data_IF_468259157311
#
_entry.id   IF_468259157311
#
_cell.length_a   1.000
_cell.length_b   1.000
_cell.length_c   1.000
_cell.angle_alpha   90.00
_cell.angle_beta   90.00
_cell.angle_gamma   90.00
#
_symmetry.space_group_name_H-M   'P 1'
#
loop_
_entity.id
_entity.type
_entity.pdbx_description
1 polymer ?
#
# COMPACT_ATOMS: atom_id res chain seq x y z
N UNK A 1 -4.81 8.09 -6.24
CA UNK A 1 -5.23 6.56 -5.57
C UNK A 1 -3.63 6.71 -4.46
N UNK A 2 -4.16 6.35 -3.16
CA UNK A 2 -2.71 6.10 -2.00
C UNK A 2 -1.66 4.69 -2.01
N UNK A 3 -1.10 4.10 -1.56
CA UNK A 3 -1.20 3.36 -0.81
C UNK A 3 0.30 3.27 0.00
N UNK A 4 -0.37 2.42 0.82
CA UNK A 4 0.72 1.88 2.07
C UNK A 4 0.43 0.80 2.68
N UNK A 5 1.77 0.38 3.54
CA UNK A 5 1.85 -1.36 3.83
C UNK A 5 2.02 -1.44 5.83
N UNK A 6 1.42 -2.00 6.16
CA UNK A 6 1.49 -2.08 7.49
C UNK A 6 3.05 -1.83 8.40
N UNK A 7 3.90 -2.59 7.58
CA UNK A 7 5.72 -2.57 8.47
C UNK A 7 5.31 -3.21 9.44
N UNK A 8 5.69 -2.88 10.47
CA UNK A 8 5.75 -3.58 11.69
C UNK A 8 4.45 -3.39 12.79
N UNK A 9 3.26 -2.86 12.09
CA UNK A 9 2.58 -2.01 12.93
C UNK A 9 0.97 -3.52 12.96
N UNK A 10 0.30 -3.53 14.00
CA UNK A 10 -0.95 -4.56 14.01
C UNK A 10 -1.88 -3.62 13.20
N UNK A 11 -2.66 -5.06 12.87
CA UNK A 11 -3.56 -4.52 11.79
C UNK A 11 -4.64 -3.66 11.97
N UNK A 12 -4.75 -3.48 13.30
CA UNK A 12 -5.67 -2.49 13.72
C UNK A 12 -5.24 -0.76 13.81
N UNK A 13 -3.99 -1.09 14.22
CA UNK A 13 -3.33 0.17 13.65
C UNK A 13 -2.89 0.51 12.53
N UNK A 14 -2.77 -0.53 11.91
CA UNK A 14 -2.79 0.01 9.97
C UNK A 14 -3.97 0.68 9.51
N UNK A 15 -5.10 0.21 10.15
CA UNK A 15 -6.29 0.23 9.40
C UNK A 15 -7.03 1.75 10.27
N UNK A 16 -6.39 1.82 11.27
CA UNK A 16 -6.60 3.30 12.34
C UNK A 16 -5.52 4.41 11.14
N UNK A 17 -4.35 3.95 10.98
CA UNK A 17 -3.41 5.11 10.12
C UNK A 17 -3.72 4.83 8.96
N UNK A 18 -4.54 4.22 8.07
CA UNK A 18 -5.34 4.08 6.40
C UNK A 18 -6.69 4.93 6.80
N UNK A 19 -7.29 5.18 7.47
CA UNK A 19 -8.21 5.96 7.65
C UNK A 19 -7.96 7.21 8.35
N UNK A 20 -6.86 7.50 9.01
CA UNK A 20 -6.58 9.13 9.03
C UNK A 20 -6.01 9.77 7.76
N UNK A 21 -5.32 8.99 6.93
CA UNK A 21 -4.57 9.23 6.31
C UNK A 21 -5.30 9.54 4.69
N UNK A 22 -6.62 8.81 4.80
CA UNK A 22 -7.84 9.17 4.25
C UNK A 22 -8.88 10.21 4.65
N UNK A 23 -8.51 11.29 5.22
CA UNK A 23 -9.14 12.15 5.85
C UNK A 23 -8.35 13.47 6.14
N UNK A 24 -6.65 13.19 6.20
CA UNK A 24 -6.14 14.42 5.69
C UNK A 24 -5.46 14.72 4.55
N UNK A 25 -5.88 15.83 3.89
CA UNK A 25 -4.50 15.90 3.16
C UNK A 25 -3.39 16.67 2.88
N UNK A 26 -3.08 17.41 4.23
CA UNK A 26 -2.62 18.13 4.23
C UNK A 26 -1.24 18.09 5.39
N UNK A 27 -1.81 17.25 6.54
CA UNK A 27 -0.72 16.42 7.34
C UNK A 27 -0.64 15.00 6.19
N UNK A 28 0.53 14.96 6.27
CA UNK A 28 1.34 13.73 6.21
C UNK A 28 1.54 13.44 7.85
N UNK A 29 0.22 12.02 7.98
CA UNK A 29 0.58 10.90 8.85
C UNK A 29 2.03 11.01 9.01
N UNK A 30 3.19 12.12 9.77
CA UNK A 30 4.27 11.90 10.05
C UNK A 30 4.15 11.24 11.58
N UNK A 31 3.59 10.37 11.81
CA UNK A 31 3.49 8.76 12.66
C UNK A 31 4.56 7.85 12.74
N UNK A 32 4.95 8.00 13.23
CA UNK A 32 6.75 7.66 13.96
C UNK A 32 6.44 6.33 14.27
N UNK A 33 5.38 5.35 13.69
CA UNK A 33 4.93 4.27 14.30
C UNK A 33 5.01 3.68 12.82
N UNK A 34 5.82 2.62 12.42
CA UNK A 34 5.11 1.04 11.55
C UNK A 34 5.38 1.64 9.85
N UNK A 35 5.88 2.84 8.88
CA UNK A 35 6.10 3.29 8.02
C UNK A 35 6.98 2.62 7.61
N UNK A 36 7.29 1.68 6.33
CA UNK A 36 8.72 1.20 5.88
C UNK A 36 9.27 2.26 5.13
N UNK A 37 10.78 2.22 5.62
CA UNK A 37 11.65 3.55 4.33
C UNK A 37 11.53 2.99 2.88
N UNK A 38 10.82 3.66 2.36
CA UNK A 38 10.35 3.56 0.82
C UNK A 38 11.39 4.55 0.51
N UNK A 39 12.13 4.05 -0.95
CA UNK A 39 13.22 4.74 -1.40
C UNK A 39 13.00 5.96 -1.63
N UNK A 40 11.27 6.24 -2.79
CA UNK A 40 11.69 7.47 -3.22
C UNK A 40 11.01 8.37 -2.05
N UNK A 41 10.18 7.93 -1.21
CA UNK A 41 9.79 8.40 0.08
C UNK A 41 8.05 8.85 -0.02
N UNK A 42 7.17 9.08 0.75
CA UNK A 42 6.60 9.56 0.70
C UNK A 42 5.18 10.41 -0.56
N UNK A 43 6.29 11.85 -0.24
CA UNK A 43 6.44 12.61 -1.17
C UNK A 43 6.63 13.07 -2.47
N UNK A 44 7.55 11.89 -2.90
CA UNK A 44 7.91 11.40 -4.23
C UNK A 44 7.12 11.10 -5.01
N UNK A 45 6.39 9.66 -4.60
CA UNK A 45 5.71 8.42 -5.05
C UNK A 45 4.21 8.59 -5.42
N UNK A 46 4.15 9.84 -5.24
CA UNK A 46 2.58 10.28 -5.42
C UNK A 46 2.58 10.78 -6.99
N UNK A 47 3.67 11.16 -7.65
CA UNK A 47 3.72 12.30 -8.35
C UNK A 47 3.30 11.78 -10.06
N UNK A 48 2.20 12.16 -10.29
CA UNK A 48 1.44 11.69 -12.13
C UNK A 48 0.21 10.64 -11.96
N UNK A 49 -0.12 9.85 -12.80
CA UNK A 49 -0.98 8.89 -12.98
C UNK A 49 -1.01 7.58 -12.31
N UNK A 50 0.84 7.42 -12.45
CA UNK A 50 1.53 5.95 -11.51
C UNK A 50 1.99 5.97 -10.46
N UNK A 51 1.38 5.71 -9.73
CA UNK A 51 2.08 5.98 -7.99
C UNK A 51 3.05 4.53 -8.01
N UNK A 52 4.14 4.64 -7.92
CA UNK A 52 5.30 3.79 -7.46
C UNK A 52 6.16 4.06 -6.49
N UNK A 53 6.87 2.81 -5.86
CA UNK A 53 7.71 3.18 -4.91
C UNK A 53 8.26 1.69 -4.24
N UNK A 54 9.68 1.58 -4.04
CA UNK A 54 10.38 0.77 -3.82
C UNK A 54 10.69 0.38 -2.42
N UNK A 55 11.17 -0.56 -1.66
CA UNK A 55 11.93 -0.40 -0.60
C UNK A 55 13.20 -1.58 -0.57
N UNK A 56 14.10 -1.76 0.13
CA UNK A 56 14.95 -2.93 0.36
C UNK A 56 14.94 -3.12 1.83
N UNK A 57 14.38 -4.21 2.02
CA UNK A 57 14.53 -4.78 3.71
C UNK A 57 14.76 -6.07 3.14
N UNK A 58 15.53 -6.87 4.55
CA UNK A 58 15.38 -8.16 5.49
C UNK A 58 14.28 -8.81 4.61
N UNK A 59 14.30 -10.14 4.72
CA UNK A 59 12.90 -11.48 4.70
C UNK A 59 11.98 -11.66 5.86
N UNK A 60 12.91 -11.28 6.74
CA UNK A 60 12.85 -10.93 8.54
C UNK A 60 11.41 -9.71 8.20
N UNK A 61 11.53 -8.68 7.95
CA UNK A 61 11.15 -7.70 7.91
C UNK A 61 9.94 -7.63 7.31
N UNK A 62 10.31 -8.45 5.90
CA UNK A 62 8.75 -8.25 4.93
C UNK A 62 8.14 -9.42 5.51
N UNK A 63 8.40 -10.27 5.74
CA UNK A 63 7.25 -11.07 6.34
C UNK A 63 6.46 -10.38 7.45
N UNK A 64 7.16 -9.72 8.16
CA UNK A 64 6.00 -8.80 9.23
C UNK A 64 5.04 -7.54 8.41
N UNK A 65 5.46 -7.17 7.43
CA UNK A 65 4.70 -6.04 6.15
C UNK A 65 3.41 -7.05 5.51
N UNK A 66 3.01 -7.76 5.70
CA UNK A 66 1.59 -8.60 5.24
C UNK A 66 0.67 -7.92 4.33
N UNK A 67 0.55 -6.58 4.97
CA UNK A 67 -0.82 -6.00 4.37
C UNK A 67 -0.23 -4.83 3.99
N UNK A 68 -0.77 -4.60 2.59
CA UNK A 68 -1.08 -3.32 1.61
C UNK A 68 -2.33 -3.04 1.86
N UNK A 69 -2.71 -1.53 2.14
CA UNK A 69 -3.69 -1.04 1.92
C UNK A 69 -3.93 0.21 1.23
N UNK A 70 -4.78 0.36 0.24
CA UNK A 70 -5.15 1.18 -1.06
C UNK A 70 -6.26 1.98 -0.10
N UNK A 71 -5.91 3.51 -0.53
CA UNK A 71 -7.27 4.35 -0.09
C UNK A 71 -6.81 5.59 -1.34
N UNK A 72 -8.26 6.06 -1.69
CA UNK A 72 -8.24 7.54 -2.30
C UNK A 72 -7.25 8.68 -1.21
N UNK A 73 -6.39 9.89 -2.27
CA UNK A 73 -6.42 10.85 -1.95
C UNK A 73 -7.96 11.74 -2.20
N UNK A 74 -7.75 12.17 -0.89
CA UNK A 74 -8.55 13.26 -1.22
C UNK A 74 -7.91 14.65 -2.36
N UNK A 75 -8.89 14.81 -3.00
CA UNK A 75 -8.67 15.90 -4.06
C UNK A 75 -9.81 17.20 -3.60
N UNK A 76 -9.33 18.09 -4.83
CA UNK A 76 -10.25 19.62 -5.32
C UNK A 76 -11.59 19.03 -5.54
N UNK A 77 -11.81 17.89 -5.99
CA UNK A 77 -13.12 17.29 -6.68
C UNK A 77 -13.67 16.71 -5.55
N UNK A 78 -13.72 16.51 -4.70
CA UNK A 78 -14.33 15.73 -3.43
C UNK A 78 -15.40 16.71 -2.58
N UNK A 79 -14.64 18.25 -2.75
CA UNK A 79 -14.47 19.24 -1.84
C UNK A 79 -15.95 20.29 -2.73
N UNK A 80 -16.61 20.29 -3.65
CA UNK A 80 -17.29 20.17 -4.39
C UNK A 80 -18.47 19.86 -4.79
N UNK A 81 -19.85 19.89 -4.22
CA UNK A 81 -20.90 18.53 -3.80
C UNK A 81 -21.66 18.70 -5.10
N UNK A 82 -21.58 20.44 -5.95
CA UNK A 82 -21.94 20.06 -7.41
C UNK A 82 -21.68 19.12 -8.41
N UNK A 83 -20.36 18.95 -8.01
CA UNK A 83 -19.63 17.81 -9.19
C UNK A 83 -20.67 16.61 -9.24
N UNK A 84 -21.51 16.36 -8.12
CA UNK A 84 -21.78 14.81 -8.06
C UNK A 84 -20.81 13.54 -8.26
N UNK A 85 -19.62 13.88 -7.80
CA UNK A 85 -18.50 13.19 -7.91
C UNK A 85 -17.93 12.33 -6.93
N UNK A 86 -18.81 12.19 -5.91
CA UNK A 86 -18.46 11.86 -4.59
C UNK A 86 -18.52 10.50 -4.50
N UNK A 87 -19.42 9.59 -5.10
CA UNK A 87 -19.90 8.05 -5.44
C UNK A 87 -19.42 7.62 -6.76
N UNK A 88 -18.20 8.06 -7.49
CA UNK A 88 -17.71 7.15 -8.34
C UNK A 88 -16.75 6.18 -8.39
N UNK A 89 -16.94 4.61 -8.52
CA UNK A 89 -16.06 3.84 -8.00
C UNK A 89 -14.89 4.37 -9.47
N UNK A 90 -13.69 4.25 -8.80
CA UNK A 90 -12.84 4.53 -9.32
C UNK A 90 -12.21 3.02 -9.78
N UNK A 91 -11.42 2.58 -11.04
CA UNK A 91 -10.67 1.01 -11.27
C UNK A 91 -9.20 1.32 -11.02
N UNK A 92 -8.59 0.85 -10.74
CA UNK A 92 -7.33 0.54 -10.33
C UNK A 92 -6.60 -0.58 -10.29
N UNK A 93 -5.16 -0.76 -10.53
CA UNK A 93 -4.37 -2.16 -10.72
C UNK A 93 -3.46 -2.06 -9.44
N UNK A 94 -3.58 -2.75 -8.70
CA UNK A 94 -1.89 -2.85 -8.42
C UNK A 94 -0.84 -4.09 -8.19
N UNK A 95 0.01 -3.71 -8.45
CA UNK A 95 1.27 -4.79 -9.23
C UNK A 95 2.41 -4.83 -7.98
N UNK A 96 2.60 -5.67 -7.30
CA UNK A 96 3.23 -5.98 -6.41
C UNK A 96 4.32 -6.40 -6.90
N UNK A 97 6.06 -6.62 -7.15
CA UNK A 97 7.06 -7.19 -7.36
C UNK A 97 7.81 -7.35 -5.88
N UNK A 98 8.38 -8.86 -6.18
CA UNK A 98 9.43 -9.10 -4.61
C UNK A 98 10.94 -9.68 -5.52
N UNK A 99 11.86 -9.10 -5.34
CA UNK A 99 13.34 -9.45 -5.80
C UNK A 99 13.68 -9.92 -5.02
N UNK A 100 14.71 -10.56 -5.10
CA UNK A 100 15.64 -11.58 -3.65
C UNK A 100 16.82 -11.80 -4.65
N UNK A 101 18.00 -11.37 -3.51
CA UNK A 101 19.38 -11.68 -4.07
C UNK A 101 19.54 -13.26 -4.45
N UNK A 102 20.17 -13.91 -5.43
CA UNK A 102 20.20 -14.61 -5.68
C UNK A 102 20.39 -16.06 -4.33
N UNK A 103 19.92 -16.84 -4.65
CA UNK A 103 19.60 -17.30 -2.92
C UNK A 103 19.89 -18.98 -3.71
N UNK A 104 20.56 -20.00 -2.98
CA UNK A 104 20.65 -21.38 -3.04
C UNK A 104 19.25 -22.20 -3.00
N UNK A 105 18.41 -21.32 -1.96
CA UNK A 105 17.21 -22.27 -1.41
C UNK A 105 16.28 -21.68 -2.56
N UNK A 106 15.39 -22.86 -2.89
CA UNK A 106 14.16 -23.07 -3.77
C UNK A 106 12.75 -22.26 -3.34
N UNK A 107 13.00 -20.58 -3.37
CA UNK A 107 11.55 -20.06 -3.29
C UNK A 107 10.54 -20.10 -4.18
N UNK A 108 10.77 -20.51 -5.43
CA UNK A 108 9.56 -20.76 -6.54
C UNK A 108 8.47 -21.64 -5.96
N UNK A 109 8.54 -23.26 -6.16
CA UNK A 109 8.30 -24.06 -5.80
C UNK A 109 6.98 -23.66 -4.47
N UNK A 110 7.29 -23.49 -3.75
CA UNK A 110 6.07 -23.11 -2.62
C UNK A 110 5.56 -22.02 -2.72
N UNK A 111 6.07 -20.95 -2.96
CA UNK A 111 5.26 -19.48 -4.03
C UNK A 111 4.26 -20.07 -5.04
N UNK A 112 4.40 -20.86 -5.64
CA UNK A 112 3.58 -21.05 -6.90
C UNK A 112 2.45 -22.30 -6.02
N UNK A 113 2.69 -23.07 -5.22
CA UNK A 113 1.79 -23.80 -4.75
C UNK A 113 0.82 -23.30 -3.83
N UNK A 114 1.43 -21.77 -2.98
CA UNK A 114 0.00 -21.50 -2.33
C UNK A 114 -0.48 -20.51 -2.96
N UNK A 115 -0.02 -20.01 -4.53
CA UNK A 115 -0.51 -18.98 -4.89
C UNK A 115 -1.79 -19.66 -6.14
N UNK A 116 -1.55 -20.88 -6.38
CA UNK A 116 -2.33 -21.61 -6.91
C UNK A 116 -3.74 -21.95 -6.42
N UNK A 117 -3.47 -21.76 -4.72
CA UNK A 117 -5.04 -21.80 -4.43
C UNK A 117 -5.96 -20.70 -4.74
N UNK A 118 -6.85 -20.31 -5.03
CA UNK A 118 -7.59 -19.17 -4.88
C UNK A 118 -8.39 -18.65 -3.76
N UNK A 119 -7.64 -17.21 -3.28
CA UNK A 119 -7.86 -16.90 -2.29
C UNK A 119 -9.37 -16.01 -2.37
N UNK A 120 -10.12 -16.08 -1.55
CA UNK A 120 -11.39 -15.55 -1.75
C UNK A 120 -12.14 -14.05 -1.92
N UNK A 121 -12.25 -13.18 -2.85
CA UNK A 121 -12.38 -12.07 -2.92
C UNK A 121 -13.12 -11.79 -2.14
N UNK A 122 -12.99 -11.07 -0.69
CA UNK A 122 -14.33 -10.36 -0.20
C UNK A 122 -14.37 -8.94 -0.73
N UNK A 123 -15.52 -9.16 -1.86
CA UNK A 123 -16.09 -7.52 -2.13
C UNK A 123 -17.17 -6.97 -1.36
#
# INVERSE_FOLDING_TARGET
MRFDTNGTATREGFLARINRASMDEENEVSGDGGSVNWTLGKQNRHLGSIHSDSWHTTAAELATSNLVGIYPAIGWWRERPWLGRWNRKARYSLVVSVETQKQDVDLYTPIEALIKVPVKVII
#
